data_IF_181099126646
#
_entry.id   IF_181099126646
#
_cell.length_a   1.000
_cell.length_b   1.000
_cell.length_c   1.000
_cell.angle_alpha   90.00
_cell.angle_beta   90.00
_cell.angle_gamma   90.00
#
_symmetry.space_group_name_H-M   'P 1'
#
loop_
_entity.id
_entity.type
_entity.pdbx_description
1 polymer ?
#
# COMPACT_ATOMS: atom_id res chain seq x y z
N UNK A 1 -25.92 -8.12 10.92
CA UNK A 1 -25.08 -6.76 11.15
C UNK A 1 -23.80 -6.55 10.93
N UNK A 2 -23.18 -7.15 11.67
CA UNK A 2 -21.76 -7.26 11.93
C UNK A 2 -20.64 -7.19 10.89
N UNK A 3 -21.28 -8.11 9.73
CA UNK A 3 -20.76 -8.20 8.25
C UNK A 3 -20.86 -7.30 7.30
N UNK A 4 -21.87 -6.77 7.93
CA UNK A 4 -22.62 -5.90 6.70
C UNK A 4 -21.02 -4.33 7.08
N UNK A 5 -21.07 -4.24 8.16
CA UNK A 5 -20.09 -3.15 8.71
C UNK A 5 -18.63 -3.09 7.66
N UNK A 6 -18.19 -4.52 8.55
CA UNK A 6 -17.14 -4.66 8.02
C UNK A 6 -16.63 -4.52 6.64
N UNK A 7 -17.76 -5.20 5.48
CA UNK A 7 -17.39 -4.96 4.28
C UNK A 7 -17.70 -3.62 3.93
N UNK A 8 -18.41 -2.38 4.36
CA UNK A 8 -18.40 -1.07 4.12
C UNK A 8 -16.75 -0.55 4.79
N UNK A 9 -16.29 -0.85 5.63
CA UNK A 9 -15.41 -0.73 5.91
C UNK A 9 -13.73 -0.84 5.02
N UNK A 10 -13.93 -2.23 4.80
CA UNK A 10 -13.25 -2.77 3.52
C UNK A 10 -13.29 -1.25 2.32
N UNK A 11 -14.94 -1.56 1.61
CA UNK A 11 -14.83 -0.92 0.45
C UNK A 11 -14.21 0.57 1.02
N UNK A 12 -14.28 1.22 2.00
CA UNK A 12 -13.98 2.40 2.15
C UNK A 12 -12.21 2.49 2.13
N UNK A 13 -11.48 1.81 2.74
CA UNK A 13 -10.07 1.52 2.75
C UNK A 13 -9.95 0.95 1.22
N UNK A 14 -10.55 0.60 0.73
CA UNK A 14 -10.37 -0.37 -0.73
C UNK A 14 -10.39 1.15 -1.64
N UNK A 15 -11.21 2.08 -1.26
CA UNK A 15 -11.07 3.54 -1.93
C UNK A 15 -10.45 4.36 -1.96
N UNK A 16 -10.28 4.75 -0.75
CA UNK A 16 -9.06 5.36 -0.13
C UNK A 16 -7.46 4.93 -0.84
N UNK A 17 -7.49 3.64 -0.57
CA UNK A 17 -6.10 3.42 -1.19
C UNK A 17 -5.71 3.34 -2.69
N UNK A 18 -7.04 3.24 -3.20
CA UNK A 18 -6.81 3.53 -5.23
C UNK A 18 -6.37 4.94 -5.38
N UNK A 19 -6.98 6.13 -4.56
CA UNK A 19 -7.17 7.25 -4.42
C UNK A 19 -5.66 8.01 -4.18
N UNK A 20 -5.35 7.02 -2.95
CA UNK A 20 -3.84 7.76 -2.41
C UNK A 20 -3.07 6.95 -4.00
N UNK A 21 -3.00 5.93 -3.91
CA UNK A 21 -2.50 5.13 -5.17
C UNK A 21 -2.25 6.00 -5.89
N UNK A 22 -3.19 6.96 -7.40
CA UNK A 22 -3.73 7.59 -8.41
C UNK A 22 -2.94 8.82 -7.76
N UNK A 23 -3.40 9.70 -6.57
CA UNK A 23 -2.56 10.99 -6.74
C UNK A 23 -1.12 11.14 -6.30
N UNK A 24 -0.12 9.53 -5.55
CA UNK A 24 0.98 9.79 -5.48
C UNK A 24 1.87 9.30 -7.15
N UNK A 25 1.34 8.60 -7.94
CA UNK A 25 1.26 8.50 -9.25
C UNK A 25 1.53 9.63 -10.12
N UNK A 26 0.41 10.26 -9.81
CA UNK A 26 0.62 11.49 -10.90
C UNK A 26 1.48 12.90 -10.27
N UNK A 27 1.45 13.08 -8.67
CA UNK A 27 2.44 13.57 -8.32
C UNK A 27 4.26 13.53 -8.73
N UNK A 28 4.33 12.02 -8.26
CA UNK A 28 6.04 11.97 -9.44
C UNK A 28 5.50 10.31 -8.85
N UNK A 29 5.63 10.11 -10.20
CA UNK A 29 5.14 8.76 -10.79
C UNK A 29 6.61 7.10 -10.30
N UNK A 30 7.31 7.74 -10.39
CA UNK A 30 8.59 6.77 -9.84
C UNK A 30 8.53 7.03 -8.11
N UNK A 31 8.61 7.94 -7.90
CA UNK A 31 8.62 7.69 -6.05
C UNK A 31 7.18 7.46 -5.61
N UNK A 32 6.11 7.28 -6.39
CA UNK A 32 5.13 6.25 -5.90
C UNK A 32 5.14 5.11 -6.43
N UNK A 33 5.32 4.90 -7.14
CA UNK A 33 5.84 3.53 -7.65
C UNK A 33 6.80 2.78 -6.25
N UNK A 34 8.00 3.57 -5.98
CA UNK A 34 8.62 2.57 -4.95
C UNK A 34 7.80 3.02 -3.84
N UNK A 35 7.11 3.84 -3.33
CA UNK A 35 6.39 3.89 -1.79
C UNK A 35 5.04 2.95 -1.85
N UNK A 36 4.52 2.57 -3.07
CA UNK A 36 3.38 1.89 -2.90
C UNK A 36 3.87 0.37 -3.16
N UNK A 37 4.84 -0.25 -3.81
CA UNK A 37 5.63 -1.04 -4.55
C UNK A 37 5.46 -1.70 -5.33
N UNK A 38 4.64 -0.86 -6.48
CA UNK A 38 4.22 -1.51 -7.79
C UNK A 38 4.85 -1.35 -8.81
N UNK A 39 4.88 -2.48 -9.49
CA UNK A 39 5.37 -2.22 -10.88
C UNK A 39 4.86 -1.20 -12.12
N UNK A 40 5.58 -1.17 -12.71
CA UNK A 40 4.95 0.08 -13.93
C UNK A 40 4.04 -0.29 -14.88
N UNK A 41 3.85 -1.74 -14.86
CA UNK A 41 2.52 -2.03 -15.59
C UNK A 41 1.42 -1.56 -14.74
N UNK A 42 1.22 -2.12 -13.75
CA UNK A 42 0.47 -1.76 -12.39
C UNK A 42 0.19 -0.51 -12.13
N UNK A 43 0.84 0.45 -12.13
CA UNK A 43 0.90 2.04 -12.33
C UNK A 43 0.39 2.54 -13.36
N UNK A 44 0.57 1.70 -14.59
CA UNK A 44 -0.08 2.25 -15.42
C UNK A 44 -1.61 1.76 -15.57
N UNK A 45 -1.91 0.96 -15.18
CA UNK A 45 -3.22 0.78 -14.98
C UNK A 45 -3.78 1.65 -13.92
N UNK A 46 -3.36 1.66 -12.74
CA UNK A 46 -3.99 2.35 -11.69
C UNK A 46 -4.17 4.09 -12.13
N UNK A 47 -3.04 4.38 -12.91
CA UNK A 47 -2.73 5.98 -12.68
C UNK A 47 -4.17 6.30 -13.85
N UNK A 48 -4.67 5.19 -14.92
CA UNK A 48 -5.71 4.86 -15.95
C UNK A 48 -7.17 4.69 -15.52
N UNK A 49 -7.42 4.53 -14.60
CA UNK A 49 -8.75 3.94 -14.05
C UNK A 49 -9.58 5.68 -13.93
N UNK A 50 -10.49 5.26 -14.55
CA UNK A 50 -12.36 6.11 -14.62
C UNK A 50 -12.53 6.12 -12.88
N UNK A 51 -13.11 7.02 -12.71
CA UNK A 51 -14.25 7.16 -10.99
C UNK A 51 -14.80 5.76 -11.05
N UNK A 52 -15.66 5.49 -12.10
CA UNK A 52 -16.37 4.33 -12.07
C UNK A 52 -15.46 3.32 -11.62
N UNK A 53 -14.89 3.00 -12.52
CA UNK A 53 -14.24 1.84 -12.58
C UNK A 53 -13.28 1.74 -11.36
N UNK A 54 -12.95 2.94 -10.25
CA UNK A 54 -12.14 2.71 -9.01
C UNK A 54 -13.18 2.28 -7.92
N UNK A 55 -14.41 3.15 -7.91
CA UNK A 55 -15.76 2.66 -7.13
C UNK A 55 -16.07 1.39 -7.28
N UNK A 56 -15.78 1.00 -8.61
CA UNK A 56 -16.33 -0.87 -8.71
C UNK A 56 -15.38 -1.63 -8.00
N UNK A 57 -14.49 -0.55 -8.45
CA UNK A 57 -12.99 -1.78 -7.77
C UNK A 57 -13.18 -1.36 -6.38
N UNK A 58 -13.56 -0.92 -5.49
CA UNK A 58 -13.41 -0.42 -4.11
C UNK A 58 -14.53 -1.47 -3.96
N UNK A 59 -15.49 -1.49 -4.37
CA UNK A 59 -17.00 -2.00 -4.07
C UNK A 59 -16.59 -3.95 -3.74
N UNK A 60 -15.26 -4.43 -3.47
CA UNK A 60 -15.25 -5.20 -3.41
C UNK A 60 -14.95 -5.91 -1.96
N UNK A 61 -15.61 -7.19 -1.87
CA UNK A 61 -15.44 -7.42 -0.21
C UNK A 61 -13.94 -8.00 0.63
N UNK A 62 -13.16 -7.83 -0.77
CA UNK A 62 -11.91 -8.03 -0.54
C UNK A 62 -10.69 -6.53 -0.02
N UNK A 63 -9.88 -7.22 0.31
CA UNK A 63 -9.22 -5.63 1.22
C UNK A 63 -8.12 -6.03 -0.27
N UNK A 64 -7.95 -4.78 -0.93
CA UNK A 64 -6.65 -4.58 -2.32
C UNK A 64 -5.63 -4.56 -2.02
N UNK A 65 -5.47 -3.87 -0.74
CA UNK A 65 -4.18 -3.60 -0.30
C UNK A 65 -3.51 -4.12 0.92
N UNK A 66 -2.58 -5.04 0.96
CA UNK A 66 -2.18 -6.00 2.03
C UNK A 66 -1.12 -5.51 2.45
N UNK A 67 -0.84 -5.78 4.04
CA UNK A 67 0.23 -5.47 4.96
C UNK A 67 1.68 -5.67 4.29
N UNK A 68 2.10 -4.45 3.89
CA UNK A 68 3.59 -4.91 3.20
C UNK A 68 4.81 -5.50 4.05
N UNK A 69 4.31 -5.68 5.36
CA UNK A 69 5.67 -6.30 6.15
C UNK A 69 4.95 -8.03 6.82
N UNK A 70 4.84 -8.78 5.73
CA UNK A 70 4.41 -10.57 5.81
C UNK A 70 5.95 -11.07 6.68
N UNK A 71 6.87 -10.35 7.15
CA UNK A 71 8.20 -11.10 7.63
C UNK A 71 7.97 -10.69 9.80
N UNK A 72 7.97 -11.60 9.92
CA UNK A 72 7.71 -11.47 11.55
C UNK A 72 9.54 -10.81 12.18
N UNK A 73 10.81 -11.06 11.44
CA UNK A 73 11.87 -10.60 12.16
C UNK A 73 11.85 -9.22 11.08
N UNK A 74 11.47 -9.00 10.29
CA UNK A 74 11.01 -7.22 9.42
C UNK A 74 10.23 -6.88 11.02
N UNK A 75 9.05 -7.09 10.95
CA UNK A 75 8.08 -6.43 11.74
C UNK A 75 8.57 -6.08 13.36
N UNK A 76 9.28 -7.10 13.98
CA UNK A 76 10.01 -7.45 14.87
C UNK A 76 10.56 -5.83 15.34
N UNK A 77 12.32 -5.68 14.12
CA UNK A 77 13.04 -5.02 13.57
C UNK A 77 12.38 -3.51 13.75
N UNK A 78 11.31 -3.11 13.02
CA UNK A 78 10.56 -2.15 13.06
C UNK A 78 9.77 -1.38 14.04
N UNK A 79 9.47 -2.43 15.13
CA UNK A 79 8.92 -2.62 16.25
C UNK A 79 9.37 -2.03 17.90
N UNK A 80 10.70 -2.28 17.73
CA UNK A 80 11.95 -2.26 18.67
C UNK A 80 12.31 -1.24 18.59
N UNK A 81 12.30 -0.39 19.97
CA UNK A 81 12.79 1.28 19.60
C UNK A 81 14.49 0.81 20.09
N UNK A 82 15.54 1.52 18.83
CA UNK A 82 16.50 1.01 18.92
C UNK A 82 17.11 2.10 20.63
N UNK A 83 17.84 1.65 21.33
CA UNK A 83 18.61 2.04 22.18
C UNK A 83 19.20 3.28 22.02
N UNK A 84 19.38 4.04 20.75
CA UNK A 84 19.76 5.42 20.32
C UNK A 84 18.96 5.74 19.10
N UNK A 85 17.93 6.78 19.53
CA UNK A 85 16.45 6.67 19.15
C UNK A 85 16.86 7.89 17.49
N UNK A 86 17.71 8.09 17.25
CA UNK A 86 18.46 9.13 15.93
C UNK A 86 18.27 8.13 14.51
N UNK A 87 18.33 7.12 14.94
CA UNK A 87 18.55 6.40 13.55
C UNK A 87 17.21 5.71 13.05
N UNK A 88 16.45 5.21 13.71
CA UNK A 88 15.09 4.96 13.68
C UNK A 88 14.46 5.01 12.16
N UNK A 89 14.30 5.83 11.92
CA UNK A 89 13.75 6.33 10.85
C UNK A 89 14.31 5.85 8.83
N UNK A 90 15.64 6.04 9.52
CA UNK A 90 16.08 5.66 8.45
C UNK A 90 16.80 3.98 8.24
N UNK A 91 16.36 3.11 9.40
CA UNK A 91 16.45 2.00 9.02
C UNK A 91 15.28 1.12 8.93
N UNK A 92 13.96 1.70 8.40
CA UNK A 92 12.83 1.69 8.69
C UNK A 92 13.26 2.42 6.76
N UNK A 93 13.11 2.78 6.20
CA UNK A 93 13.66 3.15 4.43
C UNK A 93 14.43 2.24 4.14
N UNK A 94 15.54 1.90 4.53
CA UNK A 94 16.35 1.24 3.93
C UNK A 94 15.46 0.03 3.72
N UNK A 95 14.82 -0.80 5.14
CA UNK A 95 14.51 -2.05 5.32
C UNK A 95 13.24 -1.94 3.92
N UNK A 96 12.39 -1.13 3.89
CA UNK A 96 11.19 -0.69 3.14
C UNK A 96 11.77 -0.35 1.18
N UNK A 97 13.33 -0.24 1.50
CA UNK A 97 13.76 -0.13 0.12
C UNK A 97 14.27 -1.51 -0.46
N UNK A 98 14.37 -2.63 0.16
CA UNK A 98 15.01 -3.62 0.24
C UNK A 98 13.48 -4.72 -0.80
N UNK A 99 12.86 -4.14 -0.27
CA UNK A 99 11.84 -5.02 -0.26
C UNK A 99 11.38 -4.74 -1.94
N UNK A 100 11.20 -6.41 -2.48
CA UNK A 100 10.45 -6.04 -4.10
C UNK A 100 9.09 -5.56 -4.12
N UNK A 101 8.87 -5.24 -5.29
CA UNK A 101 7.31 -4.61 -5.68
C UNK A 101 6.70 -5.83 -5.38
N UNK A 102 5.36 -6.07 -4.70
CA UNK A 102 4.80 -7.38 -4.69
C UNK A 102 4.96 -8.08 -6.19
N UNK A 103 5.10 -9.12 -6.63
CA UNK A 103 4.84 -10.14 -7.49
C UNK A 103 3.47 -10.98 -7.15
N UNK A 104 2.91 -10.85 -8.15
CA UNK A 104 1.47 -11.65 -7.93
C UNK A 104 1.90 -12.67 -9.20
N UNK A 105 2.43 -13.62 -8.55
CA UNK A 105 2.88 -14.65 -9.29
C UNK A 105 0.96 -15.26 -9.53
#
# INVERSE_FOLDING_TARGET
MQTAETSEAIREINLSYIMLAQRLLREDRAIGMFRLGLSREIADILANLTLAQVVRLAASDQLLCFFRFNDQAMLTALTQAPKNSTVAPTHAAIIMAGLPAAQFA
#
